data_IF_400987196326
#
_entry.id   IF_400987196326
#
_cell.length_a   1.000
_cell.length_b   1.000
_cell.length_c   1.000
_cell.angle_alpha   90.00
_cell.angle_beta   90.00
_cell.angle_gamma   90.00
#
_symmetry.space_group_name_H-M   'P 1'
#
loop_
_entity.id
_entity.type
_entity.pdbx_description
1 polymer ?
#
# COMPACT_ATOMS: atom_id res chain seq x y z
N UNK A 1 23.66 7.60 17.07
CA UNK A 1 22.62 6.33 16.59
C UNK A 1 23.82 5.07 18.04
N UNK A 2 22.81 4.33 19.08
CA UNK A 2 23.15 3.62 19.76
C UNK A 2 22.47 2.16 19.97
N UNK A 3 21.07 2.28 19.35
CA UNK A 3 20.73 1.02 19.74
C UNK A 3 20.36 0.24 18.38
N UNK A 4 20.64 -0.87 18.89
CA UNK A 4 21.21 -1.97 17.58
C UNK A 4 19.32 -1.87 16.92
N UNK A 5 18.37 -2.12 17.22
CA UNK A 5 17.39 -1.74 16.15
C UNK A 5 17.15 -0.63 15.71
N UNK A 6 18.08 0.27 16.04
CA UNK A 6 18.11 1.60 14.95
C UNK A 6 19.10 1.11 13.54
N UNK A 7 20.20 0.76 13.83
CA UNK A 7 20.96 -0.20 12.96
C UNK A 7 20.41 -0.85 12.11
N UNK A 8 19.87 -1.72 12.47
CA UNK A 8 19.03 -2.78 12.19
C UNK A 8 18.07 -2.58 10.66
N UNK A 9 17.15 -1.46 11.20
CA UNK A 9 16.21 -0.68 10.63
C UNK A 9 16.92 -0.12 9.44
N UNK A 10 17.50 0.42 9.46
CA UNK A 10 18.65 1.71 8.76
C UNK A 10 19.31 0.60 7.10
N UNK A 11 20.04 -0.30 8.08
CA UNK A 11 20.47 -1.44 7.20
C UNK A 11 19.64 -2.13 6.28
N UNK A 12 18.19 -2.26 6.79
CA UNK A 12 17.64 -3.07 5.88
C UNK A 12 16.93 -2.16 4.98
N UNK A 13 16.55 -0.81 5.65
CA UNK A 13 15.82 0.33 4.52
C UNK A 13 17.07 0.11 3.13
N UNK A 14 18.44 0.37 3.55
CA UNK A 14 19.30 0.66 2.68
C UNK A 14 19.54 -0.67 1.84
N UNK A 15 19.28 -1.56 2.25
CA UNK A 15 19.52 -3.04 0.99
C UNK A 15 18.20 -3.16 0.31
N UNK A 16 17.22 -2.41 0.84
CA UNK A 16 15.98 -2.56 -0.17
C UNK A 16 15.69 -1.36 -1.15
N UNK A 17 16.76 -0.32 -0.82
CA UNK A 17 16.53 0.90 -1.72
C UNK A 17 17.76 1.23 -1.81
N UNK A 18 19.06 0.75 -1.61
CA UNK A 18 20.15 1.14 -1.78
C UNK A 18 20.94 0.30 -3.06
N UNK A 19 21.35 0.18 -4.24
CA UNK A 19 22.18 -1.05 -4.96
C UNK A 19 23.42 -0.88 -4.68
N UNK A 20 23.61 0.76 -4.19
CA UNK A 20 25.62 0.93 -3.98
C UNK A 20 25.94 0.61 -2.46
N UNK A 21 24.82 0.16 -1.35
CA UNK A 21 24.81 -0.44 0.01
C UNK A 21 26.09 -1.17 -0.12
N UNK A 22 27.00 -0.89 1.38
CA UNK A 22 28.24 -1.72 1.42
C UNK A 22 27.62 -2.86 2.53
N UNK A 23 27.56 -3.80 2.54
CA UNK A 23 26.86 -5.28 3.45
C UNK A 23 27.13 -5.02 4.32
N UNK A 24 28.79 -5.49 3.68
CA UNK A 24 29.98 -6.23 4.23
C UNK A 24 30.40 -5.02 5.97
N UNK A 25 30.16 -3.54 5.20
CA UNK A 25 30.39 -2.83 6.48
C UNK A 25 29.48 -2.43 7.49
N UNK A 26 28.30 -3.21 7.32
CA UNK A 26 26.97 -3.04 7.37
C UNK A 26 27.32 -4.41 8.98
N UNK A 27 27.71 -5.44 8.22
CA UNK A 27 27.43 -6.25 9.26
C UNK A 27 28.36 -5.95 10.30
N UNK A 28 29.26 -5.13 10.16
CA UNK A 28 30.71 -5.05 11.27
C UNK A 28 29.99 -3.67 12.01
N UNK A 29 29.62 -2.56 11.48
CA UNK A 29 28.52 -1.77 12.46
C UNK A 29 27.54 -2.44 13.30
N UNK A 30 26.92 -3.57 12.90
CA UNK A 30 25.68 -4.29 13.34
C UNK A 30 26.49 -5.04 14.24
N UNK A 31 27.37 -5.78 14.19
CA UNK A 31 28.27 -6.58 15.39
C UNK A 31 28.91 -5.05 16.61
N UNK A 32 29.62 -4.30 16.18
CA UNK A 32 29.83 -3.64 17.13
C UNK A 32 28.72 -2.72 18.14
N UNK A 33 27.25 -2.82 16.97
CA UNK A 33 26.35 -1.71 18.13
C UNK A 33 25.71 -2.78 18.92
N UNK A 34 26.39 -4.03 19.41
CA UNK A 34 25.89 -4.55 20.73
C UNK A 34 27.19 -4.27 22.14
N UNK A 35 28.11 -2.93 21.56
CA UNK A 35 29.02 -3.14 22.79
C UNK A 35 28.34 -1.40 23.21
N UNK A 36 29.38 -1.31 24.67
CA UNK A 36 28.43 -0.37 25.57
C UNK A 36 29.05 0.75 24.75
N UNK A 37 30.50 0.80 24.58
CA UNK A 37 30.86 1.85 23.96
C UNK A 37 30.40 2.62 22.90
N UNK A 38 29.78 1.73 21.99
CA UNK A 38 30.01 2.06 20.67
C UNK A 38 28.75 3.31 20.62
N UNK A 39 29.02 4.06 19.59
CA UNK A 39 28.14 5.41 19.15
C UNK A 39 28.74 5.47 17.74
N UNK A 40 27.61 5.53 17.25
CA UNK A 40 27.73 6.04 15.62
C UNK A 40 26.82 7.33 14.73
N UNK A 41 27.46 8.24 14.80
CA UNK A 41 27.02 9.54 13.98
C UNK A 41 26.42 9.63 12.75
N UNK A 42 25.32 10.11 12.15
CA UNK A 42 25.18 9.70 10.63
C UNK A 42 25.86 9.65 9.76
N UNK A 43 27.06 11.03 9.97
CA UNK A 43 28.21 11.13 9.11
C UNK A 43 28.99 9.75 8.73
N UNK A 44 29.26 9.12 9.84
CA UNK A 44 30.24 8.00 10.06
C UNK A 44 29.05 7.16 9.01
N UNK A 45 28.00 6.86 9.64
CA UNK A 45 27.30 6.04 8.90
C UNK A 45 27.11 5.73 7.40
N UNK A 46 26.82 7.10 6.93
CA UNK A 46 26.64 7.53 5.32
C UNK A 46 27.92 7.00 4.90
N UNK A 47 29.53 7.56 5.38
CA UNK A 47 30.46 7.45 4.71
C UNK A 47 31.17 5.88 5.05
N UNK A 48 30.70 5.20 5.86
CA UNK A 48 31.45 3.91 5.89
C UNK A 48 30.18 3.19 5.40
N UNK A 49 29.16 2.91 5.11
CA UNK A 49 27.82 1.92 4.81
C UNK A 49 27.44 2.68 2.93
N UNK A 50 27.99 3.18 2.65
CA UNK A 50 27.74 4.30 1.54
C UNK A 50 26.15 4.55 1.70
N UNK A 51 25.57 5.08 2.74
CA UNK A 51 23.94 5.13 3.45
C UNK A 51 23.69 5.84 1.80
N UNK A 52 22.33 6.15 1.48
CA UNK A 52 21.39 7.19 1.24
C UNK A 52 20.60 7.37 1.85
N UNK A 53 19.86 7.07 3.21
CA UNK A 53 18.87 7.42 3.76
C UNK A 53 19.13 8.52 4.41
N UNK A 54 20.39 8.82 4.75
CA UNK A 54 20.69 10.42 4.96
C UNK A 54 21.41 11.24 4.03
N UNK A 55 21.05 12.37 4.21
CA UNK A 55 21.69 13.65 3.46
C UNK A 55 22.52 14.41 4.62
N UNK A 56 23.50 14.74 4.88
CA UNK A 56 24.30 15.51 5.97
C UNK A 56 24.80 16.67 5.41
N UNK A 57 24.02 17.70 5.67
CA UNK A 57 24.90 19.67 5.12
C UNK A 57 25.43 19.46 6.33
N UNK A 58 26.99 20.26 6.46
CA UNK A 58 27.52 20.63 7.24
C UNK A 58 27.48 22.27 7.47
N UNK A 59 27.66 23.02 8.13
CA UNK A 59 27.87 24.40 8.53
C UNK A 59 26.32 25.17 9.47
N UNK A 60 26.68 26.28 9.26
CA UNK A 60 25.54 26.75 10.42
C UNK A 60 24.17 26.80 10.06
N UNK A 61 23.59 26.79 8.97
CA UNK A 61 22.60 25.96 8.44
C UNK A 61 22.48 24.88 8.05
N UNK A 62 23.21 23.70 8.67
CA UNK A 62 23.22 22.11 7.88
C UNK A 62 22.49 21.91 9.25
N UNK A 63 22.60 20.25 8.87
CA UNK A 63 21.40 19.71 9.25
C UNK A 63 21.76 17.92 9.13
N UNK A 64 21.03 16.79 9.30
CA UNK A 64 20.83 15.67 9.22
C UNK A 64 19.37 15.41 8.38
N UNK A 65 19.33 15.72 7.24
CA UNK A 65 18.15 15.35 6.92
C UNK A 65 17.68 13.26 6.71
N UNK A 66 16.41 13.12 6.57
CA UNK A 66 16.24 11.84 6.49
C UNK A 66 15.45 11.46 5.12
N UNK A 67 15.19 10.15 4.81
CA UNK A 67 14.35 9.69 4.10
C UNK A 67 13.02 9.88 4.53
N UNK A 68 11.69 9.84 3.85
CA UNK A 68 10.22 9.90 4.61
C UNK A 68 10.22 8.87 6.01
N UNK A 69 10.54 7.69 5.38
CA UNK A 69 10.70 5.77 5.74
C UNK A 69 11.37 6.30 7.17
N UNK A 70 12.71 6.61 7.17
CA UNK A 70 13.34 6.81 8.17
C UNK A 70 12.97 7.56 9.11
N UNK A 71 12.23 8.49 8.53
CA UNK A 71 11.93 10.00 9.28
C UNK A 71 10.59 9.35 10.01
N UNK A 72 9.52 8.84 9.56
CA UNK A 72 8.63 8.18 10.34
C UNK A 72 8.71 7.31 11.32
N UNK A 73 9.58 6.54 11.09
CA UNK A 73 10.33 5.58 12.57
C UNK A 73 11.06 6.54 13.17
N UNK A 74 11.78 7.21 12.94
CA UNK A 74 12.28 8.20 14.12
C UNK A 74 11.28 9.13 14.91
N UNK A 75 10.06 9.28 14.15
CA UNK A 75 9.20 10.11 14.98
C UNK A 75 8.49 9.11 15.82
N UNK A 76 7.72 7.69 15.43
CA UNK A 76 7.09 6.35 16.09
C UNK A 76 8.39 6.42 17.11
N UNK A 77 9.88 6.35 17.58
CA UNK A 77 10.07 6.41 18.90
C UNK A 77 10.64 6.90 19.60
N UNK A 78 9.92 8.65 19.14
CA UNK A 78 9.70 9.91 20.03
C UNK A 78 8.53 10.25 20.65
N UNK A 79 7.37 9.66 19.66
CA UNK A 79 5.97 9.88 20.48
C UNK A 79 5.32 8.54 20.37
N UNK A 80 4.84 7.75 21.62
CA UNK A 80 4.03 6.03 21.44
C UNK A 80 2.74 6.53 20.67
N UNK A 81 2.17 8.10 21.07
CA UNK A 81 0.83 8.48 20.45
C UNK A 81 0.95 8.52 18.51
N UNK A 82 1.98 9.04 18.34
CA UNK A 82 2.16 9.10 16.76
C UNK A 82 2.13 7.53 16.46
N UNK A 83 2.93 6.96 16.99
CA UNK A 83 3.22 5.17 16.87
C UNK A 83 1.76 4.68 16.83
N UNK A 84 1.02 4.99 17.62
CA UNK A 84 -0.25 4.27 17.83
C UNK A 84 -1.24 5.14 16.38
N UNK A 85 -1.24 6.12 16.03
CA UNK A 85 -1.90 7.37 15.68
C UNK A 85 -1.51 6.27 13.81
N UNK A 86 0.24 5.96 13.39
CA UNK A 86 0.07 4.99 12.63
C UNK A 86 -0.41 4.18 12.17
N UNK A 87 -0.97 3.46 13.57
CA UNK A 87 -1.02 1.56 13.47
C UNK A 87 -2.29 1.78 12.97
N UNK A 88 -3.57 2.83 13.48
CA UNK A 88 -4.95 2.72 13.25
C UNK A 88 -5.05 3.29 12.02
N UNK A 89 -4.44 4.51 11.57
CA UNK A 89 -4.44 4.93 10.33
C UNK A 89 -4.15 3.44 9.41
N UNK A 90 -3.42 2.92 9.20
CA UNK A 90 -2.98 1.49 8.42
C UNK A 90 -4.34 0.52 8.53
N UNK A 91 -4.52 0.55 9.87
CA UNK A 91 -5.92 -0.43 9.74
C UNK A 91 -6.94 0.29 9.12
N UNK A 92 -6.81 1.71 9.27
CA UNK A 92 -8.42 2.03 8.85
C UNK A 92 -8.11 1.96 7.01
N UNK A 93 -6.97 2.28 6.09
CA UNK A 93 -6.65 2.38 4.89
C UNK A 93 -7.05 0.89 4.55
N UNK A 94 -6.52 0.24 5.17
CA UNK A 94 -6.56 -1.21 4.85
C UNK A 94 -8.16 -1.89 4.88
N UNK A 95 -9.13 -1.27 5.54
CA UNK A 95 -10.48 -1.65 5.71
C UNK A 95 -10.98 -1.14 4.93
N UNK A 96 -10.52 0.30 4.11
CA UNK A 96 -11.37 0.92 3.03
C UNK A 96 -11.10 -0.04 1.63
N UNK A 97 -9.69 -0.03 1.86
CA UNK A 97 -8.98 -0.80 0.63
C UNK A 97 -9.96 -2.17 0.13
N UNK A 98 -10.30 -3.29 1.51
CA UNK A 98 -11.22 -4.27 1.70
C UNK A 98 -12.37 -3.97 1.11
N UNK A 99 -13.33 -2.87 1.19
CA UNK A 99 -14.20 -2.55 0.98
C UNK A 99 -14.28 -2.15 -0.60
N UNK A 100 -13.34 -1.37 -1.05
CA UNK A 100 -12.99 -0.96 -2.15
C UNK A 100 -13.12 -1.96 -3.20
N UNK A 101 -12.59 -3.57 -3.01
CA UNK A 101 -12.21 -4.30 -4.01
C UNK A 101 -13.53 -5.22 -3.85
N UNK A 102 -13.95 -5.44 -2.86
CA UNK A 102 -15.65 -5.97 -2.18
C UNK A 102 -16.54 -5.31 -3.39
N UNK A 103 -16.44 -3.57 -3.56
CA UNK A 103 -17.15 -3.20 -3.77
C UNK A 103 -16.99 -3.88 -5.71
N UNK A 104 -16.04 -3.41 -6.04
CA UNK A 104 -15.38 -3.77 -7.65
C UNK A 104 -16.26 -4.99 -7.85
N UNK A 105 -15.39 -6.33 -7.53
CA UNK A 105 -16.05 -7.79 -7.76
C UNK A 105 -17.60 -7.76 -6.95
N UNK A 106 -18.49 -7.46 -6.96
CA UNK A 106 -19.41 -7.11 -6.59
C UNK A 106 -20.06 -6.34 -8.23
N UNK A 107 -19.52 -5.44 -8.52
CA UNK A 107 -19.66 -4.47 -9.65
C UNK A 107 -19.79 -5.78 -11.37
N UNK A 108 -18.46 -5.84 -11.15
CA UNK A 108 -18.34 -7.00 -12.32
C UNK A 108 -19.31 -8.06 -12.47
N UNK A 109 -19.17 -8.37 -11.21
CA UNK A 109 -20.30 -10.17 -11.50
C UNK A 109 -21.99 -9.67 -12.07
N UNK A 110 -21.79 -8.80 -11.28
CA UNK A 110 -23.33 -7.49 -11.63
C UNK A 110 -23.60 -7.55 -13.11
N UNK A 111 -22.38 -6.91 -13.87
CA UNK A 111 -22.50 -6.40 -15.23
C UNK A 111 -22.68 -8.17 -15.93
N UNK A 112 -21.73 -9.18 -15.76
CA UNK A 112 -21.89 -10.39 -15.94
C UNK A 112 -22.66 -10.64 -16.13
N UNK A 113 -23.67 -10.56 -15.15
CA UNK A 113 -25.33 -11.22 -14.99
C UNK A 113 -25.69 -10.56 -15.63
N UNK A 114 -26.13 -8.91 -16.09
CA UNK A 114 -26.87 -8.31 -16.97
C UNK A 114 -26.82 -9.10 -18.02
N UNK A 115 -25.71 -9.01 -18.51
CA UNK A 115 -24.91 -9.13 -19.99
C UNK A 115 -25.52 -10.43 -20.27
N UNK A 116 -25.37 -12.28 -19.78
CA UNK A 116 -25.77 -13.54 -19.87
C UNK A 116 -27.44 -13.08 -19.77
N UNK A 117 -27.72 -12.51 -18.97
CA UNK A 117 -29.61 -12.31 -19.04
C UNK A 117 -30.19 -11.30 -20.27
N UNK A 118 -29.34 -10.45 -20.47
CA UNK A 118 -29.89 -9.82 -22.02
C UNK A 118 -29.19 -10.34 -23.30
N UNK A 119 -28.45 -11.59 -23.25
CA UNK A 119 -28.20 -12.45 -24.21
C UNK A 119 -28.93 -13.50 -24.42
N UNK A 120 -29.59 -14.19 -23.13
CA UNK A 120 -30.53 -15.22 -23.21
C UNK A 120 -32.19 -14.32 -23.81
N UNK A 121 -32.31 -13.76 -22.83
CA UNK A 121 -33.64 -12.90 -23.93
C UNK A 121 -33.77 -12.71 -25.24
N UNK A 122 -32.69 -12.33 -25.61
CA UNK A 122 -32.10 -11.99 -26.89
C UNK A 122 -32.03 -13.60 -28.05
N UNK A 123 -31.46 -14.47 -27.39
CA UNK A 123 -32.05 -15.53 -28.18
C UNK A 123 -32.66 -15.96 -28.08
N UNK A 124 -33.89 -16.28 -26.45
CA UNK A 124 -34.75 -17.06 -26.59
C UNK A 124 -36.33 -16.48 -26.46
N UNK A 125 -36.18 -15.00 -26.63
CA UNK A 125 -37.53 -14.32 -25.81
C UNK A 125 -38.18 -13.42 -27.29
N UNK A 126 -36.65 -12.84 -27.94
CA UNK A 126 -37.04 -11.97 -29.10
C UNK A 126 -37.18 -12.87 -30.22
N UNK A 127 -38.19 -13.20 -31.12
CA UNK A 127 -38.05 -13.33 -32.69
C UNK A 127 -37.47 -12.19 -33.59
N UNK A 128 -36.63 -12.44 -34.59
CA UNK A 128 -35.82 -11.68 -35.31
C UNK A 128 -36.57 -10.40 -36.10
N UNK A 129 -38.16 -10.47 -36.08
CA UNK A 129 -39.22 -9.88 -36.95
C UNK A 129 -39.37 -8.80 -36.26
N UNK A 130 -38.83 -8.69 -34.39
CA UNK A 130 -39.92 -7.60 -33.49
C UNK A 130 -39.09 -6.69 -33.60
N UNK A 131 -40.40 -5.64 -34.26
CA UNK A 131 -39.80 -4.05 -34.09
C UNK A 131 -39.15 -3.49 -32.69
N UNK A 132 -38.64 -2.95 -33.09
CA UNK A 132 -37.07 -2.64 -31.84
C UNK A 132 -38.06 -2.17 -30.67
N UNK A 133 -39.18 -1.19 -30.62
CA UNK A 133 -39.92 -0.77 -29.55
C UNK A 133 -40.65 -1.83 -28.73
N UNK A 134 -40.94 -3.09 -29.28
CA UNK A 134 -41.57 -4.14 -28.87
C UNK A 134 -40.59 -4.66 -28.18
N UNK A 135 -38.79 -4.88 -28.73
CA UNK A 135 -38.09 -6.02 -28.09
C UNK A 135 -37.68 -4.84 -26.98
N UNK A 136 -38.11 -3.81 -27.03
CA UNK A 136 -37.07 -2.65 -25.84
C UNK A 136 -38.24 -3.09 -24.35
N UNK A 137 -39.40 -3.67 -24.92
CA UNK A 137 -40.64 -3.68 -23.93
C UNK A 137 -40.09 -5.34 -22.70
N UNK A 138 -39.89 -6.19 -23.96
CA UNK A 138 -39.54 -7.35 -23.45
C UNK A 138 -38.14 -7.17 -22.32
N UNK A 139 -37.15 -6.62 -22.72
CA UNK A 139 -36.02 -6.39 -21.86
C UNK A 139 -36.47 -5.47 -20.99
N UNK A 140 -37.32 -4.88 -20.42
CA UNK A 140 -37.81 -3.82 -19.38
C UNK A 140 -38.83 -5.03 -18.24
N UNK A 141 -39.37 -5.77 -18.80
CA UNK A 141 -40.41 -6.72 -18.20
C UNK A 141 -39.84 -7.78 -17.37
N UNK A 142 -38.59 -8.16 -18.49
CA UNK A 142 -37.42 -9.57 -18.01
C UNK A 142 -36.35 -8.87 -16.97
N UNK A 143 -36.27 -7.61 -17.19
CA UNK A 143 -35.64 -7.30 -16.13
C UNK A 143 -36.34 -6.95 -14.82
N UNK A 144 -37.52 -6.47 -14.68
CA UNK A 144 -37.90 -6.11 -13.62
C UNK A 144 -38.30 -7.53 -13.15
N UNK A 145 -38.83 -8.49 -13.44
CA UNK A 145 -38.96 -9.96 -13.13
C UNK A 145 -37.40 -10.62 -12.24
N UNK A 146 -36.35 -10.10 -13.10
CA UNK A 146 -35.17 -10.41 -12.77
C UNK A 146 -34.39 -9.84 -11.21
N UNK A 147 -35.07 -8.46 -11.34
CA UNK A 147 -35.03 -7.89 -9.84
C UNK A 147 -36.05 -7.87 -8.89
N UNK A 148 -37.07 -8.37 -9.28
CA UNK A 148 -38.16 -8.96 -7.92
C UNK A 148 -37.30 -10.45 -7.53
N UNK A 149 -36.91 -11.56 -7.85
CA UNK A 149 -36.28 -12.63 -8.10
C UNK A 149 -35.19 -12.12 -7.15
N UNK A 150 -34.01 -11.32 -7.49
CA UNK A 150 -32.58 -10.95 -6.62
C UNK A 150 -33.12 -10.49 -5.41
N UNK A 151 -33.94 -9.64 -5.32
CA UNK A 151 -34.24 -8.21 -4.02
C UNK A 151 -34.86 -7.89 -3.42
N UNK A 152 -36.14 -9.09 -4.14
CA UNK A 152 -37.27 -9.23 -3.39
C UNK A 152 -38.56 -8.21 -3.60
#
# INVERSE_FOLDING_TARGET
MRNRNTIEYLGTWEVLYNPNFNPLEFERVKKESGLNAFTLSPSKWVNTTAARGFLIKSGRYGGTYAHRDIAFKFASWISVEFELYLIKEFQRLKAEEQKQLGWSAKRELAKIKYQIHTDAIKQNLIPPELDSKKASFVYASEADVLNVAMFG
#
